data_IF_039265968360
#
_entry.id   IF_039265968360
#
_cell.length_a   1.000
_cell.length_b   1.000
_cell.length_c   1.000
_cell.angle_alpha   90.00
_cell.angle_beta   90.00
_cell.angle_gamma   90.00
#
_symmetry.space_group_name_H-M   'P 1'
#
loop_
_entity.id
_entity.type
_entity.pdbx_description
1 polymer ?
#
# COMPACT_ATOMS: atom_id res chain seq x y z
N UNK A 1 -15.44 0.27 -24.70
CA UNK A 1 -13.89 -0.68 -24.98
C UNK A 1 -13.33 0.45 -23.69
N UNK A 2 -13.29 1.92 -23.41
CA UNK A 2 -12.75 2.43 -22.22
C UNK A 2 -13.53 2.42 -20.96
N UNK A 3 -14.35 1.79 -20.85
CA UNK A 3 -14.95 0.96 -19.19
C UNK A 3 -14.10 0.36 -19.24
N UNK A 4 -13.65 -0.78 -19.65
CA UNK A 4 -13.00 -1.85 -19.25
C UNK A 4 -11.57 -1.95 -19.17
N UNK A 5 -10.86 -0.64 -19.61
CA UNK A 5 -9.17 -0.45 -19.24
C UNK A 5 -9.33 0.74 -18.41
N UNK A 6 -10.54 1.55 -17.98
CA UNK A 6 -10.73 2.22 -17.20
C UNK A 6 -10.42 1.73 -15.71
N UNK A 7 -11.53 0.44 -15.41
CA UNK A 7 -11.92 -0.68 -14.72
C UNK A 7 -10.57 -0.97 -14.18
N UNK A 8 -9.78 -1.84 -15.12
CA UNK A 8 -8.83 -2.58 -14.81
C UNK A 8 -6.93 -1.24 -14.34
N UNK A 9 -7.24 -0.03 -15.28
CA UNK A 9 -6.37 0.71 -14.26
C UNK A 9 -6.49 1.20 -12.97
N UNK A 10 -7.94 1.49 -12.55
CA UNK A 10 -8.39 1.74 -11.10
C UNK A 10 -7.77 0.63 -9.87
N UNK A 11 -7.95 -0.79 -10.79
CA UNK A 11 -7.99 -2.48 -9.85
C UNK A 11 -5.92 -1.89 -9.88
N UNK A 12 -5.59 -1.56 -11.26
CA UNK A 12 -3.82 -1.58 -11.06
C UNK A 12 -3.20 -1.03 -10.02
N UNK A 13 -3.95 0.57 -9.70
CA UNK A 13 -3.20 1.70 -8.97
C UNK A 13 -3.53 1.44 -7.67
N UNK A 14 -4.86 0.27 -7.58
CA UNK A 14 -5.34 -0.29 -5.55
C UNK A 14 -4.38 -1.20 -5.71
N UNK A 15 -3.49 -2.29 -6.65
CA UNK A 15 -3.24 -3.09 -5.93
C UNK A 15 -1.41 -3.14 -6.30
N UNK A 16 -1.26 -1.74 -6.93
CA UNK A 16 0.00 -2.01 -6.76
C UNK A 16 1.12 -1.32 -5.10
N UNK A 17 0.36 -0.76 -4.26
CA UNK A 17 0.94 -0.06 -3.10
C UNK A 17 0.67 -1.67 -2.21
N UNK A 18 -0.29 -2.54 -2.49
CA UNK A 18 -0.49 -3.51 -2.01
C UNK A 18 0.79 -4.59 -2.12
N UNK A 19 0.74 -4.85 -3.25
CA UNK A 19 1.82 -5.84 -3.91
C UNK A 19 3.02 -5.31 -3.52
N UNK A 20 3.33 -4.16 -3.19
CA UNK A 20 4.64 -3.49 -2.44
C UNK A 20 4.85 -4.13 -1.24
N UNK A 21 4.10 -3.94 -0.41
CA UNK A 21 3.87 -4.17 0.94
C UNK A 21 4.05 -5.91 1.63
N UNK A 22 3.28 -6.12 0.71
CA UNK A 22 3.39 -8.03 0.54
C UNK A 22 4.86 -8.75 0.47
N UNK A 23 4.87 -8.05 -0.45
CA UNK A 23 6.22 -8.21 -1.21
C UNK A 23 7.40 -8.04 -0.24
N UNK A 24 7.26 -6.77 0.07
CA UNK A 24 7.95 -6.07 1.62
C UNK A 24 8.55 -7.35 2.62
N UNK A 25 7.44 -7.28 3.15
CA UNK A 25 7.16 -8.34 4.68
C UNK A 25 7.26 -9.80 3.95
N UNK A 26 6.79 -10.39 3.20
CA UNK A 26 7.07 -11.60 2.26
C UNK A 26 8.19 -11.65 1.92
N UNK A 27 9.56 -11.03 2.10
CA UNK A 27 10.94 -11.38 1.29
C UNK A 27 11.38 -12.20 3.30
N UNK A 28 11.89 -13.37 2.83
CA UNK A 28 12.73 -14.26 3.75
C UNK A 28 14.24 -13.49 4.32
N UNK A 29 13.98 -12.35 4.29
CA UNK A 29 14.94 -11.17 4.68
C UNK A 29 14.95 -10.97 6.60
N UNK A 30 15.99 -11.45 7.00
CA UNK A 30 16.12 -11.33 8.85
C UNK A 30 16.10 -9.59 8.58
N UNK A 31 15.83 -9.13 9.56
CA UNK A 31 15.71 -7.23 10.40
C UNK A 31 15.18 -6.68 9.91
N UNK A 32 13.82 -7.10 9.43
CA UNK A 32 12.42 -6.53 9.12
C UNK A 32 11.73 -5.42 10.36
N UNK A 33 11.01 -4.45 10.13
CA UNK A 33 10.92 -4.09 11.05
C UNK A 33 9.47 -4.40 11.43
N UNK A 34 9.43 -4.61 12.83
CA UNK A 34 8.15 -5.24 13.43
C UNK A 34 8.36 -6.84 13.77
N UNK A 35 9.65 -7.21 13.11
CA UNK A 35 9.76 -9.06 13.17
C UNK A 35 9.70 -9.26 14.68
N UNK A 36 10.40 -8.79 15.59
CA UNK A 36 10.73 -9.24 16.76
C UNK A 36 9.55 -8.95 17.91
N UNK A 37 8.32 -8.42 17.31
CA UNK A 37 7.12 -8.22 18.34
C UNK A 37 5.98 -9.35 18.19
N UNK A 38 5.41 -9.54 19.01
CA UNK A 38 4.48 -10.83 19.23
C UNK A 38 3.35 -10.39 18.52
N UNK A 39 3.35 -9.24 18.40
CA UNK A 39 2.23 -8.82 17.27
C UNK A 39 2.38 -7.96 15.91
N UNK A 40 3.90 -8.28 15.62
CA UNK A 40 4.55 -7.78 14.61
C UNK A 40 3.66 -7.54 13.33
N UNK A 41 2.92 -8.10 12.93
CA UNK A 41 1.95 -8.43 11.43
C UNK A 41 0.92 -7.32 11.58
N UNK A 42 0.16 -7.04 12.90
CA UNK A 42 -1.06 -6.43 13.25
C UNK A 42 -0.08 -4.95 13.59
N UNK A 43 0.67 -4.56 13.81
CA UNK A 43 1.10 -3.26 13.77
C UNK A 43 2.06 -2.92 12.16
N UNK A 44 2.52 -4.00 11.49
CA UNK A 44 2.91 -3.70 10.03
C UNK A 44 1.62 -3.64 8.89
N UNK A 45 0.60 -4.17 9.64
CA UNK A 45 -0.93 -4.11 9.22
C UNK A 45 -1.81 -2.34 9.06
N UNK A 46 -1.45 -1.89 10.66
CA UNK A 46 -2.15 -0.82 10.42
C UNK A 46 -0.98 0.13 10.19
N UNK A 47 0.70 0.35 9.83
CA UNK A 47 1.18 1.24 9.44
C UNK A 47 0.95 1.02 7.60
N UNK A 48 0.40 -0.04 7.46
CA UNK A 48 0.43 -0.79 6.03
C UNK A 48 -1.49 0.75 5.33
N UNK A 49 -1.97 0.68 6.10
CA UNK A 49 -3.36 1.30 6.24
C UNK A 49 -3.01 2.57 6.23
N UNK A 50 -2.26 2.83 7.22
CA UNK A 50 -1.82 4.34 7.26
C UNK A 50 -0.66 4.63 6.52
N UNK A 51 0.18 4.24 5.82
CA UNK A 51 0.76 4.59 4.40
C UNK A 51 -0.14 4.72 3.49
N UNK A 52 -1.18 3.80 3.18
CA UNK A 52 -1.83 4.07 1.78
C UNK A 52 -2.73 4.92 1.98
N UNK A 53 -3.50 5.12 3.29
CA UNK A 53 -4.74 6.32 3.68
C UNK A 53 -3.22 7.50 3.46
N UNK A 54 -2.56 7.66 3.65
CA UNK A 54 -1.51 8.82 3.59
C UNK A 54 -1.28 9.36 2.37
N UNK A 55 -0.57 7.84 1.24
CA UNK A 55 -0.50 8.37 -0.16
C UNK A 55 -1.95 8.61 -0.90
N UNK A 56 -2.68 8.52 -0.52
CA UNK A 56 -4.43 8.81 -1.51
C UNK A 56 -4.63 10.16 -1.10
N UNK A 57 -4.41 10.53 0.06
CA UNK A 57 -4.70 11.93 1.07
C UNK A 57 -3.56 13.23 0.24
N UNK A 58 -2.59 12.85 0.10
CA UNK A 58 -1.09 13.63 -0.50
C UNK A 58 -1.62 13.39 -2.22
N UNK A 59 -2.10 12.26 -2.35
CA UNK A 59 -2.03 12.55 -4.29
C UNK A 59 -3.84 13.37 -4.43
N UNK A 60 -4.29 13.18 -3.54
CA UNK A 60 -5.76 13.62 -3.44
C UNK A 60 -5.44 15.17 -3.05
N UNK A 61 -4.90 15.60 -2.39
CA UNK A 61 -4.47 16.63 -2.24
C UNK A 61 -3.36 17.57 -3.11
N UNK A 62 -2.61 16.58 -3.79
CA UNK A 62 -1.94 17.24 -4.51
C UNK A 62 -2.56 17.42 -6.01
N UNK A 63 -3.87 16.52 -5.84
CA UNK A 63 -4.29 16.96 -7.46
C UNK A 63 -5.37 17.76 -7.33
N UNK A 64 -6.03 18.54 -5.95
CA UNK A 64 -6.53 19.97 -5.71
C UNK A 64 -5.81 20.81 -5.41
N UNK A 65 -4.53 20.96 -5.63
CA UNK A 65 -3.85 21.65 -5.94
C UNK A 65 -3.28 22.02 -7.49
N UNK A 66 -4.33 23.13 -8.17
CA UNK A 66 -3.57 23.58 -9.41
C UNK A 66 -1.98 24.32 -9.42
#
# INVERSE_FOLDING_TARGET
MNRSIYILTIVSIVFLPLNLVVGFFGMNTGGLPFQDSTMGTTYAFISMILFTAILAIAVFLKIERP
#
